data_IF_370999081195
#
_entry.id   IF_370999081195
#
_cell.length_a   1.000
_cell.length_b   1.000
_cell.length_c   1.000
_cell.angle_alpha   90.00
_cell.angle_beta   90.00
_cell.angle_gamma   90.00
#
_symmetry.space_group_name_H-M   'P 1'
#
loop_
_entity.id
_entity.type
_entity.pdbx_description
1 polymer ?
#
# COMPACT_ATOMS: atom_id res chain seq x y z
N UNK A 1 -3.90 -7.04 4.43
CA UNK A 1 -4.53 -6.14 4.12
C UNK A 1 -4.17 -5.57 2.43
N UNK A 2 -4.43 -5.38 2.01
CA UNK A 2 -3.21 -4.87 0.24
C UNK A 2 -3.08 -3.41 0.46
N UNK A 3 -1.82 -3.30 0.48
CA UNK A 3 -1.12 -2.27 -0.04
C UNK A 3 -0.80 -1.76 -1.41
N UNK A 4 0.51 -0.98 -1.44
CA UNK A 4 0.94 -0.88 -2.81
C UNK A 4 0.39 -0.53 -4.00
N UNK A 5 0.99 -1.23 -4.91
CA UNK A 5 0.60 -1.52 -6.18
C UNK A 5 -0.94 -1.84 -6.40
N UNK A 6 -1.05 -2.78 -5.53
CA UNK A 6 -2.59 -3.13 -5.79
C UNK A 6 -3.96 -2.45 -5.03
N UNK A 7 -3.77 -1.00 -4.14
CA UNK A 7 -4.50 -0.46 -3.13
C UNK A 7 -4.43 1.09 -4.27
N UNK A 8 -3.22 1.43 -5.05
CA UNK A 8 -3.56 2.19 -5.83
C UNK A 8 -3.96 2.05 -7.35
N UNK A 9 -4.12 0.63 -7.61
CA UNK A 9 -5.35 0.07 -9.02
C UNK A 9 -6.53 0.13 -8.54
N UNK A 10 -6.76 0.10 -7.40
CA UNK A 10 -8.32 -0.04 -6.74
C UNK A 10 -8.97 1.06 -6.63
N UNK A 11 -7.95 1.84 -6.04
CA UNK A 11 -8.75 3.65 -6.06
C UNK A 11 -8.37 4.30 -7.00
N UNK A 12 -7.34 4.49 -7.89
CA UNK A 12 -6.90 5.17 -9.12
C UNK A 12 -7.35 4.48 -10.55
N UNK A 13 -6.51 4.73 -11.74
CA UNK A 13 -6.16 4.07 -12.80
C UNK A 13 -5.62 2.71 -12.54
N UNK A 14 -6.40 1.40 -13.75
CA UNK A 14 -5.81 0.23 -13.37
C UNK A 14 -4.28 0.21 -14.19
N UNK A 15 -3.42 -0.40 -13.37
CA UNK A 15 -2.38 -0.68 -13.99
C UNK A 15 -1.88 -2.13 -13.66
N UNK A 16 -1.00 -2.91 -14.50
CA UNK A 16 -0.42 -3.96 -14.28
C UNK A 16 1.07 -4.10 -13.42
N UNK A 17 0.84 -5.00 -12.43
CA UNK A 17 1.75 -5.23 -11.31
C UNK A 17 1.94 -6.94 -11.24
N UNK A 18 3.42 -6.94 -10.90
CA UNK A 18 4.05 -8.48 -10.48
C UNK A 18 4.02 -9.18 -9.51
N UNK A 19 3.49 -7.89 -8.44
CA UNK A 19 3.98 -8.45 -7.07
C UNK A 19 2.61 -7.57 -6.27
N UNK A 20 2.38 -8.61 -5.35
CA UNK A 20 1.40 -8.28 -4.23
C UNK A 20 2.21 -7.59 -3.09
N UNK A 21 1.39 -6.69 -3.08
CA UNK A 21 2.37 -6.37 -1.42
C UNK A 21 1.13 -6.13 -0.44
N UNK A 22 1.44 -6.95 0.65
CA UNK A 22 0.25 -7.25 1.66
C UNK A 22 0.89 -6.94 3.44
N UNK A 23 0.43 -6.35 3.93
CA UNK A 23 0.69 -5.69 5.18
C UNK A 23 -0.47 -6.88 6.55
N UNK A 24 -0.02 -7.82 7.35
CA UNK A 24 -0.19 -8.64 7.87
C UNK A 24 0.11 -8.38 9.80
N UNK A 25 -1.21 -8.40 10.50
CA UNK A 25 -0.56 -8.52 11.74
C UNK A 25 0.01 -9.90 12.28
N UNK A 26 0.79 -10.49 11.43
CA UNK A 26 1.26 -11.82 12.05
C UNK A 26 1.82 -12.35 13.38
N UNK A 27 1.91 -13.38 14.25
CA UNK A 27 2.59 -14.00 15.53
C UNK A 27 3.36 -14.79 15.20
N UNK A 28 4.64 -15.24 16.02
CA UNK A 28 5.20 -15.86 16.13
C UNK A 28 4.52 -17.47 16.02
N UNK A 29 3.54 -17.57 16.35
CA UNK A 29 2.60 -18.60 16.42
C UNK A 29 2.25 -19.00 14.73
N UNK A 30 1.81 -17.83 14.42
CA UNK A 30 1.33 -17.84 13.16
C UNK A 30 1.97 -18.26 11.94
N UNK A 31 3.43 -18.06 12.64
CA UNK A 31 4.70 -18.24 10.93
C UNK A 31 4.18 -20.04 10.35
N UNK A 32 4.03 -20.69 11.71
CA UNK A 32 4.33 -22.36 11.59
C UNK A 32 2.93 -22.59 10.36
N UNK A 33 2.10 -21.78 10.68
CA UNK A 33 0.57 -22.16 10.15
C UNK A 33 0.85 -21.80 8.33
N UNK A 34 1.14 -20.74 8.75
CA UNK A 34 1.36 -19.56 7.20
C UNK A 34 2.39 -20.73 6.36
N UNK A 35 3.43 -20.90 6.61
CA UNK A 35 4.05 -21.48 6.26
C UNK A 35 3.76 -23.34 5.80
N UNK A 36 3.11 -23.75 6.35
CA UNK A 36 2.39 -24.77 5.57
C UNK A 36 1.18 -25.29 4.81
N UNK A 37 0.58 -23.58 4.57
CA UNK A 37 -0.23 -23.26 3.88
C UNK A 37 0.00 -22.91 2.45
N UNK A 38 1.22 -23.20 1.88
CA UNK A 38 1.95 -23.05 1.17
C UNK A 38 3.12 -23.67 0.89
N UNK A 39 2.42 -25.27 0.19
CA UNK A 39 3.36 -26.39 0.34
C UNK A 39 4.50 -26.26 -0.99
N UNK A 40 5.52 -26.59 -0.49
CA UNK A 40 7.13 -26.41 -1.31
C UNK A 40 7.50 -27.06 -2.53
N UNK A 41 6.43 -27.71 -3.12
CA UNK A 41 5.91 -27.69 -4.35
C UNK A 41 5.95 -26.63 -5.10
N UNK A 42 4.75 -26.18 -4.76
CA UNK A 42 4.21 -24.93 -5.89
C UNK A 42 4.65 -23.47 -5.12
N UNK A 43 5.16 -23.15 -3.75
CA UNK A 43 5.46 -22.34 -3.46
C UNK A 43 6.95 -22.43 -2.75
N UNK A 44 7.63 -21.41 -2.73
CA UNK A 44 8.72 -20.51 -1.83
C UNK A 44 8.13 -19.90 -1.14
N UNK A 45 8.40 -20.32 0.25
CA UNK A 45 8.38 -19.50 1.64
C UNK A 45 9.10 -19.64 2.15
N UNK A 46 10.53 -19.13 3.15
CA UNK A 46 11.24 -19.34 4.50
C UNK A 46 10.96 -19.41 5.43
N UNK A 47 10.42 -20.32 6.26
CA UNK A 47 10.40 -20.24 7.39
C UNK A 47 11.03 -19.09 8.85
N UNK A 48 12.21 -19.00 8.45
CA UNK A 48 13.60 -18.45 9.13
C UNK A 48 13.24 -16.88 8.97
N UNK A 49 13.06 -16.54 7.69
CA UNK A 49 12.58 -15.15 6.85
C UNK A 49 11.60 -14.81 7.66
N UNK A 50 10.25 -15.39 7.31
CA UNK A 50 8.93 -14.69 8.38
C UNK A 50 9.17 -15.11 9.85
N UNK A 51 9.87 -15.59 10.58
CA UNK A 51 9.74 -15.43 12.21
C UNK A 51 11.22 -14.37 11.78
N UNK A 52 12.00 -14.02 11.74
CA UNK A 52 12.92 -12.99 11.63
C UNK A 52 12.35 -11.66 11.39
N UNK A 53 11.46 -12.10 10.07
CA UNK A 53 10.55 -10.44 9.90
C UNK A 53 9.61 -10.13 10.57
N UNK A 54 8.60 -10.93 11.68
CA UNK A 54 7.75 -10.72 12.79
C UNK A 54 8.95 -10.39 13.70
N UNK A 55 9.42 -10.67 13.89
CA UNK A 55 10.70 -10.08 15.77
C UNK A 55 10.73 -8.84 14.54
N UNK A 56 11.27 -8.04 13.84
CA UNK A 56 11.89 -6.89 13.73
C UNK A 56 10.89 -6.02 12.87
N UNK A 57 9.65 -6.68 12.58
CA UNK A 57 8.66 -6.06 11.90
C UNK A 57 9.25 -5.31 10.86
N UNK A 58 9.54 -6.19 9.72
CA UNK A 58 10.34 -5.95 8.16
C UNK A 58 9.18 -7.06 7.25
N UNK A 59 10.03 -7.31 6.63
CA UNK A 59 9.00 -8.14 5.46
C UNK A 59 9.90 -9.70 4.81
N UNK A 60 9.03 -10.54 4.39
CA UNK A 60 9.63 -11.27 3.97
C UNK A 60 8.68 -12.05 2.28
N UNK A 61 9.03 -12.75 1.61
CA UNK A 61 8.02 -13.00 0.62
C UNK A 61 7.72 -14.50 0.07
N UNK A 62 6.58 -14.31 -0.31
CA UNK A 62 6.20 -15.43 -0.81
C UNK A 62 5.96 -15.63 -2.26
N UNK A 63 6.98 -17.10 -3.24
CA UNK A 63 7.29 -16.77 -4.19
C UNK A 63 6.07 -18.12 -5.42
N UNK A 64 4.97 -17.89 -5.94
CA UNK A 64 4.38 -18.58 -6.72
C UNK A 64 5.56 -19.12 -7.65
N UNK A 65 6.02 -20.94 -7.74
CA UNK A 65 6.88 -21.57 -8.68
C UNK A 65 6.63 -21.70 -9.86
N UNK A 66 5.17 -21.56 -10.49
CA UNK A 66 4.48 -22.22 -11.46
C UNK A 66 4.57 -20.65 -12.17
N UNK A 67 4.10 -19.58 -11.82
CA UNK A 67 3.84 -18.15 -12.66
C UNK A 67 5.15 -17.12 -12.13
N UNK A 68 5.57 -17.89 -11.27
CA UNK A 68 6.80 -16.86 -10.67
C UNK A 68 6.24 -15.32 -9.77
N UNK A 69 5.09 -15.47 -9.25
CA UNK A 69 4.57 -13.95 -9.08
C UNK A 69 4.50 -14.31 -7.43
N UNK A 70 5.12 -12.78 -7.07
CA UNK A 70 5.39 -12.76 -5.73
C UNK A 70 4.73 -11.87 -5.30
N UNK A 71 4.11 -11.96 -3.60
CA UNK A 71 3.92 -11.32 -2.50
C UNK A 71 5.07 -11.03 -1.52
N UNK A 72 4.97 -9.87 -1.43
CA UNK A 72 5.68 -9.16 -0.77
C UNK A 72 5.20 -9.08 1.11
N UNK A 73 5.15 -9.65 2.14
CA UNK A 73 4.39 -9.80 3.16
C UNK A 73 5.35 -8.74 4.12
N UNK A 74 5.01 -7.73 4.47
CA UNK A 74 5.16 -6.97 5.22
C UNK A 74 4.57 -7.32 7.34
N UNK A 75 5.48 -7.13 8.00
CA UNK A 75 4.69 -7.30 9.02
C UNK A 75 4.34 -5.99 9.42
N UNK A 76 3.17 -5.94 10.34
CA UNK A 76 2.51 -4.79 10.69
C UNK A 76 3.25 -4.10 11.77
N UNK A 77 3.78 -2.82 11.43
CA UNK A 77 4.49 -2.01 12.39
C UNK A 77 3.68 -1.07 13.68
N UNK A 78 4.92 -1.10 14.45
CA UNK A 78 4.45 -0.47 15.84
C UNK A 78 4.18 1.08 15.60
N UNK A 79 4.59 1.63 14.80
CA UNK A 79 4.61 3.30 14.86
C UNK A 79 3.22 3.59 14.13
N UNK A 80 3.07 4.69 15.20
CA UNK A 80 1.06 5.47 14.82
C UNK A 80 0.90 5.31 13.54
N UNK A 81 1.49 5.84 12.64
CA UNK A 81 0.60 5.90 11.09
C UNK A 81 0.45 4.37 10.65
N UNK A 82 1.45 3.37 10.80
CA UNK A 82 1.35 1.98 10.27
C UNK A 82 0.07 1.52 10.85
N UNK A 83 -0.37 1.48 12.47
CA UNK A 83 -1.14 0.60 13.24
C UNK A 83 -2.80 1.80 12.78
N UNK A 84 -2.35 2.79 12.67
CA UNK A 84 -3.91 3.73 12.06
C UNK A 84 -4.32 3.40 10.94
N UNK A 85 -3.35 3.39 9.57
CA UNK A 85 -3.39 2.92 8.32
C UNK A 85 -4.41 1.28 8.40
N UNK A 86 -3.71 0.53 9.51
CA UNK A 86 -4.23 -0.81 9.10
C UNK A 86 -5.21 -0.78 9.70
N UNK A 87 -5.98 0.25 11.11
CA UNK A 87 -7.07 -0.07 11.39
C UNK A 87 -8.68 0.90 10.61
N UNK A 88 -7.79 1.86 9.64
CA UNK A 88 -8.78 2.41 8.94
C UNK A 88 -9.24 1.12 7.26
N UNK A 89 -8.22 0.29 7.37
CA UNK A 89 -8.69 -0.39 6.14
C UNK A 89 -10.44 -1.18 6.13
N UNK A 90 -10.49 -0.85 4.85
CA UNK A 90 -11.62 -1.08 4.10
C UNK A 90 -11.65 -2.65 3.54
N UNK A 91 -12.79 -3.00 3.16
CA UNK A 91 -13.86 -4.21 2.60
C UNK A 91 -13.36 -3.84 0.83
N UNK A 92 -13.02 -4.41 0.28
CA UNK A 92 -13.14 -4.40 -1.18
C UNK A 92 -13.08 -5.97 -1.99
N UNK A 93 -13.20 -5.98 -3.15
CA UNK A 93 -12.94 -6.69 -4.14
C UNK A 93 -11.27 -6.58 -4.96
N UNK A 94 -10.34 -7.56 -4.55
CA UNK A 94 -9.27 -7.64 -4.97
C UNK A 94 -8.94 -8.64 -5.86
N UNK A 95 -8.76 -8.54 -7.46
CA UNK A 95 -9.03 -9.78 -8.08
C UNK A 95 -9.92 -11.11 -7.74
N UNK A 96 -11.26 -10.54 -7.95
CA UNK A 96 -12.15 -11.35 -7.41
C UNK A 96 -12.77 -11.92 -6.03
N UNK A 97 -11.80 -11.50 -5.16
CA UNK A 97 -11.90 -12.21 -3.66
C UNK A 97 -11.88 -10.84 -2.58
N UNK A 98 -12.88 -10.55 -1.91
CA UNK A 98 -13.30 -10.21 -1.20
C UNK A 98 -11.87 -9.97 0.13
N UNK A 99 -11.43 -9.08 -0.01
CA UNK A 99 -10.39 -8.64 0.69
C UNK A 99 -10.52 -7.36 1.36
N UNK A 100 -9.06 -7.11 2.64
CA UNK A 100 -8.50 -5.76 3.55
C UNK A 100 -7.97 -5.29 2.45
N UNK A 101 -8.25 -3.72 2.23
CA UNK A 101 -7.73 -3.01 1.26
C UNK A 101 -6.84 -1.54 2.27
N UNK A 102 -5.82 -1.32 1.63
CA UNK A 102 -5.65 0.38 2.16
C UNK A 102 -6.45 1.54 1.92
N UNK A 103 -7.00 2.49 2.79
CA UNK A 103 -7.74 3.97 1.97
C UNK A 103 -7.31 4.26 1.22
N UNK A 104 -7.74 5.17 0.26
CA UNK A 104 -7.04 6.14 -0.74
C UNK A 104 -6.20 6.81 0.19
N UNK A 105 -6.82 7.91 1.43
CA UNK A 105 -5.50 8.39 1.82
C UNK A 105 -4.71 7.89 2.21
N UNK A 106 -4.58 6.19 3.28
CA UNK A 106 -3.62 5.50 3.44
C UNK A 106 -2.40 5.05 2.42
N UNK A 107 -3.23 4.80 1.22
CA UNK A 107 -2.30 4.57 0.31
C UNK A 107 -1.65 5.72 -0.73
N UNK A 108 -1.80 6.89 -0.86
CA UNK A 108 -1.14 8.34 -0.97
C UNK A 108 -0.05 8.39 0.18
N UNK A 109 -0.26 8.68 1.05
CA UNK A 109 0.52 8.99 2.69
C UNK A 109 1.49 7.66 2.27
N UNK A 110 1.86 6.64 2.33
CA UNK A 110 2.30 5.51 2.22
C UNK A 110 3.34 5.51 0.83
N UNK A 111 2.77 6.04 -0.50
CA UNK A 111 3.72 6.58 -1.24
C UNK A 111 4.33 7.54 -1.75
N UNK A 112 3.86 8.35 -0.73
CA UNK A 112 4.85 9.71 -0.92
C UNK A 112 5.81 9.56 0.26
N UNK A 113 5.72 8.85 1.11
CA UNK A 113 7.03 8.84 2.01
C UNK A 113 7.53 7.34 1.52
N UNK A 114 7.12 6.43 0.64
CA UNK A 114 8.19 5.24 -0.22
C UNK A 114 9.02 6.31 -1.22
N UNK A 115 8.10 7.30 -1.44
CA UNK A 115 9.00 7.97 -2.56
C UNK A 115 10.35 9.28 -2.43
N UNK A 116 10.12 9.60 -0.99
CA UNK A 116 11.22 9.86 -0.43
C UNK A 116 12.13 8.90 -0.04
N UNK A 117 11.98 7.73 0.51
CA UNK A 117 13.43 6.50 0.75
C UNK A 117 13.84 6.47 -1.05
N UNK A 118 13.02 6.07 -1.90
CA UNK A 118 13.23 5.81 -3.21
C UNK A 118 13.81 6.59 -4.04
N UNK A 119 14.76 7.78 -3.64
CA UNK A 119 15.14 8.88 -4.68
C UNK A 119 14.14 9.23 -5.45
N UNK A 120 12.91 9.56 -5.59
CA UNK A 120 11.91 10.16 -6.24
C UNK A 120 11.00 9.42 -7.74
N UNK A 121 11.17 8.75 -7.19
CA UNK A 121 10.43 7.05 -8.10
C UNK A 121 8.98 7.89 -8.55
N UNK A 122 9.42 8.13 -10.07
CA UNK A 122 8.36 8.73 -11.12
C UNK A 122 7.07 7.97 -11.16
N UNK A 123 6.92 6.45 -11.44
CA UNK A 123 6.02 5.81 -10.87
C UNK A 123 5.08 6.04 -9.64
N UNK A 124 6.06 6.25 -8.36
CA UNK A 124 5.19 6.32 -7.20
C UNK A 124 4.42 7.75 -7.08
N UNK A 125 4.90 8.73 -8.04
CA UNK A 125 4.10 9.83 -8.09
C UNK A 125 2.66 9.65 -9.24
N UNK A 126 3.15 9.13 -9.80
CA UNK A 126 2.02 8.80 -11.02
C UNK A 126 0.85 7.94 -10.43
N UNK A 127 1.53 7.27 -9.45
CA UNK A 127 0.10 6.65 -8.53
C UNK A 127 -0.58 7.26 -8.13
N UNK A 128 0.10 8.19 -6.62
CA UNK A 128 -0.44 9.07 -5.92
C UNK A 128 -1.25 9.86 -6.69
N UNK A 129 -1.20 10.71 -8.26
CA UNK A 129 -1.57 11.71 -8.52
C UNK A 129 -2.77 11.01 -9.15
N UNK A 130 -2.76 10.02 -9.72
CA UNK A 130 -4.16 8.99 -10.31
C UNK A 130 -5.08 8.55 -9.20
N UNK A 131 -4.57 8.85 -7.88
CA UNK A 131 -5.58 8.35 -6.87
C UNK A 131 -6.40 9.65 -6.62
N UNK A 132 -5.66 10.64 -6.07
CA UNK A 132 -6.17 12.23 -5.87
C UNK A 132 -6.97 12.25 -6.87
N UNK A 133 -6.52 12.30 -8.33
CA UNK A 133 -7.59 12.65 -9.12
C UNK A 133 -9.01 12.14 -9.31
N UNK A 134 -8.81 10.62 -9.24
CA UNK A 134 -9.87 9.88 -9.18
C UNK A 134 -10.93 9.38 -7.71
N UNK A 135 -10.29 10.23 -6.73
CA UNK A 135 -11.24 10.25 -5.61
C UNK A 135 -11.08 12.06 -4.42
N UNK A 136 -11.24 12.75 -5.79
CA UNK A 136 -11.11 14.15 -5.43
C UNK A 136 -12.15 15.21 -4.35
N UNK A 137 -13.36 14.33 -4.38
CA UNK A 137 -14.12 14.90 -4.00
C UNK A 137 -14.22 14.21 -2.63
N UNK A 138 -14.06 12.98 -2.34
CA UNK A 138 -14.22 11.76 -1.63
C UNK A 138 -13.02 12.16 -0.60
N UNK A 139 -12.06 12.71 -0.53
CA UNK A 139 -11.00 12.70 0.34
C UNK A 139 -10.72 13.31 1.37
N UNK A 140 -10.48 13.06 2.41
CA UNK A 140 -10.14 13.55 3.71
C UNK A 140 -9.37 14.57 3.73
N UNK A 141 -9.26 15.67 3.05
CA UNK A 141 -8.23 16.20 3.23
C UNK A 141 -7.25 16.55 4.64
N UNK A 142 -8.49 16.63 5.50
CA UNK A 142 -7.35 16.76 6.80
C UNK A 142 -6.83 16.33 7.59
N UNK A 143 -7.48 14.64 7.38
CA UNK A 143 -6.85 13.61 7.91
C UNK A 143 -5.18 13.31 6.91
N UNK A 144 -5.39 13.69 5.27
CA UNK A 144 -4.18 13.85 4.97
C UNK A 144 -2.84 14.59 4.79
N UNK A 145 -3.56 16.03 5.50
CA UNK A 145 -2.37 17.17 5.81
C UNK A 145 -2.11 16.61 7.18
N UNK A 146 -2.74 16.43 8.28
CA UNK A 146 -2.14 15.67 9.25
C UNK A 146 -0.85 14.84 9.78
N UNK A 147 -1.20 14.03 8.61
CA UNK A 147 -0.60 12.60 8.69
C UNK A 147 0.51 12.42 7.48
N UNK A 148 0.48 13.81 6.88
CA UNK A 148 1.44 14.04 5.77
C UNK A 148 2.93 15.17 6.83
N UNK A 149 1.96 16.18 7.29
CA UNK A 149 3.12 16.24 8.84
C UNK A 149 4.04 15.38 9.63
N UNK A 150 2.83 14.37 10.47
CA UNK A 150 3.71 13.59 10.87
C UNK A 150 4.76 12.76 10.52
N UNK A 151 4.92 12.25 9.19
CA UNK A 151 5.38 11.66 7.84
C UNK A 151 6.30 12.43 7.15
N UNK A 152 6.56 13.99 7.38
CA UNK A 152 7.34 14.72 7.00
C UNK A 152 7.27 14.82 5.46
N UNK A 153 6.13 14.60 4.66
CA UNK A 153 6.00 14.46 3.26
C UNK A 153 4.86 15.43 2.71
N UNK A 154 4.71 16.60 3.69
CA UNK A 154 3.65 17.58 3.58
C UNK A 154 3.85 18.27 2.08
N UNK A 155 5.22 18.99 1.97
CA UNK A 155 5.24 19.67 0.41
C UNK A 155 5.26 18.66 -0.36
N UNK A 156 5.45 17.70 -0.62
CA UNK A 156 4.76 16.28 -1.66
C UNK A 156 3.64 16.11 -1.73
N UNK A 157 2.89 16.40 -0.70
CA UNK A 157 1.10 16.35 -0.78
C UNK A 157 0.43 17.31 -1.54
N UNK A 158 1.48 18.88 -0.73
CA UNK A 158 0.87 20.05 -1.36
C UNK A 158 0.91 20.20 -2.81
N UNK A 159 2.08 19.71 -3.63
CA UNK A 159 2.58 19.88 -4.62
C UNK A 159 1.52 19.16 -5.87
N UNK A 160 1.08 17.76 -5.33
CA UNK A 160 0.12 16.73 -5.85
C UNK A 160 -1.56 17.37 -5.74
N UNK A 161 -1.84 17.73 -4.81
CA UNK A 161 -3.22 18.63 -4.14
C UNK A 161 -3.44 19.69 -5.53
N UNK A 162 -2.43 20.63 -5.20
CA UNK A 162 -2.52 21.78 -6.54
C UNK A 162 -2.53 21.61 -7.80
N UNK A 163 -1.75 20.22 -7.86
CA UNK A 163 -1.50 19.89 -9.60
C UNK A 163 -2.95 19.69 -9.71
N UNK A 164 -3.45 18.48 -9.31
CA UNK A 164 -4.65 18.18 -9.42
C UNK A 164 -6.16 19.52 -9.54
N UNK A 165 -5.85 20.11 -8.25
CA UNK A 165 -6.98 21.34 -8.46
C UNK A 165 -6.82 22.21 -9.53
N UNK A 166 -5.76 22.34 -9.87
CA UNK A 166 -5.37 23.25 -11.14
C UNK A 166 -6.33 22.55 -12.42
N UNK A 167 -5.87 21.20 -12.43
CA UNK A 167 -6.41 19.95 -13.30
C UNK A 167 -8.14 20.14 -13.36
N UNK A 168 -8.51 20.13 -12.29
CA UNK A 168 -10.28 20.23 -12.27
C UNK A 168 -10.84 21.58 -12.52
N UNK A 169 -9.82 22.63 -12.12
CA UNK A 169 -10.48 24.38 -12.50
C UNK A 169 -10.49 24.06 -14.07
N UNK A 170 -9.30 23.78 -14.78
CA UNK A 170 -8.98 23.78 -16.17
C UNK A 170 -10.43 23.62 -16.79
N UNK A 171 -10.95 22.13 -16.10
CA UNK A 171 -12.22 21.11 -16.64
C UNK A 171 -13.21 22.03 -16.65
N UNK A 172 -13.64 22.75 -15.39
CA UNK A 172 -14.81 23.26 -15.06
C UNK A 172 -15.21 23.76 -16.33
N UNK A 173 -16.99 23.59 -17.09
CA UNK A 173 -17.28 24.65 -18.08
C UNK A 173 -17.80 25.84 -17.37
N UNK A 174 -17.18 27.13 -18.17
CA UNK A 174 -17.81 28.41 -18.24
C UNK A 174 -19.50 27.88 -18.02
#
# INVERSE_FOLDING_TARGET
MFVGSAASTLHGPPRSTQDIDLVVALTLEDVQRLVKAFPEDDYYVSAEAARDAVIRRYSFNIIDLESGWKADIMVLKSRPFSQREFERRQRANVFGTPSWVATPEDTILAKLEWSQFAGGSGRQREDVLGVVEAQWEQLDVAYLEHWASVLGVSNALDEVLANVRRQHESRAPE
#
